data_IF_951736364022
#
_entry.id   IF_951736364022
#
_cell.length_a   1.000
_cell.length_b   1.000
_cell.length_c   1.000
_cell.angle_alpha   90.00
_cell.angle_beta   90.00
_cell.angle_gamma   90.00
#
_symmetry.space_group_name_H-M   'P 1'
#
loop_
_entity.id
_entity.type
_entity.pdbx_description
1 polymer ?
#
# COMPACT_ATOMS: atom_id res chain seq x y z
N UNK A 1 -17.37 3.83 19.22
CA UNK A 1 -17.40 3.04 17.63
C UNK A 1 -16.26 3.82 17.05
N UNK A 2 -15.12 3.80 16.65
CA UNK A 2 -14.28 3.94 16.13
C UNK A 2 -14.78 4.34 14.29
N UNK A 3 -15.34 5.22 14.33
CA UNK A 3 -16.03 6.24 12.72
C UNK A 3 -14.52 6.52 12.00
N UNK A 4 -14.89 5.86 10.42
CA UNK A 4 -14.06 6.03 9.43
C UNK A 4 -14.95 6.74 8.52
N UNK A 5 -14.55 8.36 7.59
CA UNK A 5 -15.16 8.44 6.38
C UNK A 5 -15.74 7.70 5.56
N UNK A 6 -16.65 7.99 5.03
CA UNK A 6 -16.95 7.16 3.44
C UNK A 6 -15.75 7.23 2.20
N UNK A 7 -14.81 8.20 2.62
CA UNK A 7 -13.99 8.74 1.68
C UNK A 7 -12.99 7.40 2.03
N UNK A 8 -12.94 7.50 3.83
CA UNK A 8 -11.58 6.19 3.98
C UNK A 8 -11.50 5.02 3.79
N UNK A 9 -13.20 4.64 3.95
CA UNK A 9 -13.73 3.15 3.32
C UNK A 9 -13.14 3.25 1.72
N UNK A 10 -13.57 4.29 1.28
CA UNK A 10 -13.56 3.79 -0.38
C UNK A 10 -11.89 4.00 -0.74
N UNK A 11 -11.49 4.82 -0.22
CA UNK A 11 -9.98 4.40 -0.58
C UNK A 11 -10.00 3.54 -0.05
N UNK A 12 -9.96 3.08 1.09
CA UNK A 12 -8.92 1.87 1.81
C UNK A 12 -9.42 0.60 0.74
N UNK A 13 -10.61 0.57 0.32
CA UNK A 13 -11.27 -0.79 -0.18
C UNK A 13 -10.51 -0.92 -2.00
N UNK A 14 -10.33 0.66 -2.47
CA UNK A 14 -9.56 0.77 -3.92
C UNK A 14 -8.40 0.01 -3.34
N UNK A 15 -7.60 0.47 -2.92
CA UNK A 15 -6.03 -0.46 -2.73
C UNK A 15 -6.41 -1.89 -2.29
N UNK A 16 -7.46 -1.90 -0.99
CA UNK A 16 -7.26 -3.53 -1.15
C UNK A 16 -7.95 -4.78 -1.94
N UNK A 17 -9.19 -3.57 -3.00
CA UNK A 17 -9.71 -4.59 -3.87
C UNK A 17 -8.56 -4.98 -4.84
N UNK A 18 -7.35 -4.06 -4.92
CA UNK A 18 -6.26 -4.35 -5.90
C UNK A 18 -5.23 -5.30 -5.51
N UNK A 19 -4.81 -5.11 -3.97
CA UNK A 19 -4.10 -6.11 -3.61
C UNK A 19 -4.51 -7.49 -3.32
N UNK A 20 -5.55 -7.82 -3.63
CA UNK A 20 -6.79 -8.95 -3.24
C UNK A 20 -6.89 -9.42 -4.71
N UNK A 21 -6.65 -9.13 -5.77
CA UNK A 21 -6.39 -9.62 -6.93
C UNK A 21 -5.42 -11.09 -7.28
N UNK A 22 -4.18 -10.67 -6.64
CA UNK A 22 -3.21 -11.33 -6.40
C UNK A 22 -3.18 -12.28 -5.21
N UNK A 23 -2.55 -13.70 -5.65
CA UNK A 23 -2.01 -14.65 -4.66
C UNK A 23 -1.02 -13.95 -3.44
N UNK A 24 -1.34 -14.54 -2.53
CA UNK A 24 -0.37 -14.41 -1.35
C UNK A 24 1.24 -15.25 -1.37
N UNK A 25 1.83 -15.14 -2.96
CA UNK A 25 3.26 -15.90 -2.75
C UNK A 25 3.73 -14.79 -3.51
N UNK A 26 5.20 -15.33 -3.76
CA UNK A 26 6.31 -14.06 -4.15
C UNK A 26 5.90 -13.85 -5.76
N UNK A 27 5.55 -14.48 -6.57
CA UNK A 27 4.95 -14.55 -7.60
C UNK A 27 4.13 -13.04 -7.82
N UNK A 28 2.63 -13.49 -6.79
CA UNK A 28 1.89 -12.35 -6.78
C UNK A 28 2.01 -11.05 -6.33
N UNK A 29 3.11 -10.98 -4.97
CA UNK A 29 3.77 -9.66 -4.87
C UNK A 29 4.57 -9.36 -5.40
N UNK A 30 5.62 -9.53 -6.43
CA UNK A 30 5.93 -9.47 -7.93
C UNK A 30 5.14 -8.56 -8.71
N UNK A 31 3.83 -9.23 -9.17
CA UNK A 31 2.93 -8.75 -9.53
C UNK A 31 2.08 -7.40 -8.85
N UNK A 32 1.85 -7.30 -7.96
CA UNK A 32 1.13 -6.15 -7.26
C UNK A 32 2.16 -5.42 -7.00
N UNK A 33 3.45 -5.45 -6.90
CA UNK A 33 4.13 -4.14 -7.08
C UNK A 33 4.44 -4.07 -8.43
N UNK A 34 4.42 -4.38 -9.69
CA UNK A 34 4.34 -3.74 -10.85
C UNK A 34 3.59 -3.06 -11.19
N UNK A 35 2.22 -2.98 -10.39
CA UNK A 35 1.40 -2.50 -10.79
C UNK A 35 0.49 -1.06 -9.37
N UNK A 36 1.66 -1.05 -8.88
CA UNK A 36 1.65 -0.20 -7.54
C UNK A 36 0.96 1.11 -7.74
N UNK A 37 1.97 1.33 -8.18
CA UNK A 37 2.08 3.35 -9.02
C UNK A 37 0.86 3.90 -8.73
N UNK A 38 -0.20 3.09 -10.04
CA UNK A 38 -1.53 3.67 -9.74
C UNK A 38 -2.42 4.02 -8.42
N UNK A 39 -2.45 3.20 -7.70
CA UNK A 39 -2.99 3.09 -6.50
C UNK A 39 -2.43 3.86 -4.80
N UNK A 40 -0.83 4.53 -5.36
CA UNK A 40 0.01 5.11 -4.63
C UNK A 40 -0.95 6.74 -4.34
N UNK A 41 -1.35 6.89 -5.00
CA UNK A 41 -2.36 8.06 -4.97
C UNK A 41 -3.62 8.14 -3.74
N UNK A 42 -4.45 7.13 -3.75
CA UNK A 42 -5.11 6.20 -2.84
C UNK A 42 -4.90 5.83 -1.56
N UNK A 43 -3.55 5.27 -1.63
CA UNK A 43 -2.89 5.00 -0.46
C UNK A 43 -2.48 5.44 0.44
N UNK A 44 -1.85 7.29 -0.19
CA UNK A 44 -1.48 8.14 0.57
C UNK A 44 -2.21 9.12 1.10
N UNK A 45 -3.36 8.98 0.41
CA UNK A 45 -4.57 9.39 0.94
C UNK A 45 -5.57 9.38 2.01
N UNK A 46 -5.34 7.39 2.44
CA UNK A 46 -5.53 6.94 3.38
C UNK A 46 -4.71 7.41 4.75
N UNK A 47 -3.24 7.19 4.17
CA UNK A 47 -2.50 7.48 5.17
C UNK A 47 -2.75 8.90 5.83
N UNK A 48 -2.74 10.30 4.93
CA UNK A 48 -2.51 11.83 5.47
C UNK A 48 -4.12 12.00 6.05
N UNK A 49 -5.49 10.89 5.82
CA UNK A 49 -6.36 11.43 6.14
C UNK A 49 -6.83 10.40 7.78
N UNK A 50 -6.08 9.78 8.14
CA UNK A 50 -6.25 8.57 9.15
C UNK A 50 -5.46 8.78 10.40
N UNK A 51 -6.17 8.60 11.53
CA UNK A 51 -5.25 8.92 12.66
C UNK A 51 -4.42 7.43 12.39
N UNK A 52 -3.82 7.31 13.78
CA UNK A 52 -2.99 5.88 13.76
C UNK A 52 -3.65 5.08 14.70
N UNK A 53 -5.05 5.04 15.63
CA UNK A 53 -6.00 3.97 15.33
C UNK A 53 -7.02 3.72 14.85
N UNK A 54 -7.17 4.58 13.74
CA UNK A 54 -7.80 4.72 12.41
C UNK A 54 -6.83 3.45 11.28
N UNK A 55 -6.01 3.86 11.13
CA UNK A 55 -4.98 3.14 10.71
C UNK A 55 -4.84 1.60 11.23
N UNK A 56 -5.52 1.44 12.43
CA UNK A 56 -5.06 -0.09 12.95
C UNK A 56 -6.15 -0.70 12.47
N UNK A 57 -7.33 -0.09 13.10
CA UNK A 57 -8.23 -0.79 12.46
C UNK A 57 -8.56 -0.89 10.71
N UNK A 58 -8.12 -0.42 9.97
CA UNK A 58 -8.54 -0.03 8.71
C UNK A 58 -7.76 -1.07 8.17
N UNK A 59 -6.31 -1.71 8.59
CA UNK A 59 -5.63 -3.21 8.24
C UNK A 59 -6.14 -4.24 9.13
N UNK A 60 -7.08 -4.16 10.06
CA UNK A 60 -7.63 -5.17 10.39
C UNK A 60 -9.01 -5.51 8.97
N UNK A 61 -9.66 -4.44 8.75
CA UNK A 61 -10.98 -4.26 7.92
C UNK A 61 -10.39 -4.73 6.53
N UNK A 62 -9.48 -4.17 5.77
CA UNK A 62 -9.22 -4.62 4.68
C UNK A 62 -7.97 -5.42 4.27
N UNK A 63 -7.12 -6.37 4.83
CA UNK A 63 -6.40 -7.13 4.47
C UNK A 63 -5.03 -7.24 3.52
N UNK A 64 -5.92 -7.00 2.12
CA UNK A 64 -5.25 -6.21 1.04
C UNK A 64 -4.71 -4.98 1.08
N UNK A 65 -5.31 -4.21 2.11
CA UNK A 65 -4.53 -2.80 1.98
C UNK A 65 -3.16 -2.88 3.08
N UNK A 66 -3.44 -3.90 4.36
CA UNK A 66 -2.59 -3.97 5.25
C UNK A 66 -1.26 -4.76 4.58
N UNK A 67 -1.27 -5.52 3.42
CA UNK A 67 -0.28 -6.55 2.74
C UNK A 67 0.33 -5.52 1.95
N UNK A 68 -0.31 -4.77 0.92
CA UNK A 68 -0.40 -3.56 -0.16
C UNK A 68 0.67 -2.81 1.10
N UNK A 69 0.83 -2.24 1.90
CA UNK A 69 1.54 -1.26 2.98
C UNK A 69 2.66 -1.86 3.92
N UNK A 70 2.89 -3.29 3.97
CA UNK A 70 3.68 -4.22 4.13
C UNK A 70 4.87 -4.12 2.58
N UNK A 71 4.21 -4.37 1.82
CA UNK A 71 4.92 -4.11 0.32
C UNK A 71 5.47 -2.80 0.34
N UNK A 72 4.91 -2.03 0.09
CA UNK A 72 5.95 -0.70 0.76
C UNK A 72 6.72 -0.14 1.29
N UNK A 73 6.74 -0.61 2.73
CA UNK A 73 7.50 -0.79 3.66
C UNK A 73 8.64 -1.69 3.07
N UNK A 74 8.82 -2.86 3.20
CA UNK A 74 9.95 -3.54 2.16
C UNK A 74 10.53 -3.24 1.40
N UNK A 75 9.94 -2.67 0.35
CA UNK A 75 10.39 -1.99 -1.03
C UNK A 75 11.42 -0.99 -0.42
N UNK A 76 10.91 0.07 0.38
CA UNK A 76 11.52 1.22 1.40
C UNK A 76 12.76 0.82 2.05
N UNK A 77 12.44 -0.11 2.53
CA UNK A 77 13.50 -0.74 3.25
C UNK A 77 14.84 -1.27 2.67
N UNK A 78 14.48 -2.40 0.95
CA UNK A 78 15.26 -3.11 0.45
C UNK A 78 16.33 -1.70 0.01
N UNK A 79 15.64 -0.36 -0.51
CA UNK A 79 16.25 0.90 -0.94
C UNK A 79 17.33 1.15 0.08
N UNK A 80 16.53 1.79 1.67
CA UNK A 80 17.69 1.90 2.25
C UNK A 80 19.16 1.41 2.96
N UNK A 81 18.77 -0.11 2.64
CA UNK A 81 19.42 -0.96 2.83
C UNK A 81 20.66 -1.17 1.44
N UNK A 82 20.32 -0.43 0.67
CA UNK A 82 21.32 -0.39 -0.54
C UNK A 82 20.85 -1.81 -1.57
N UNK A 83 19.88 -2.80 -1.34
CA UNK A 83 19.57 -4.12 -1.34
C UNK A 83 19.17 -4.07 -3.14
N UNK A 84 18.11 -2.83 -3.35
CA UNK A 84 17.21 -2.27 -4.12
C UNK A 84 18.48 -1.11 -4.33
N UNK A 85 18.40 -1.15 -5.58
CA UNK A 85 19.48 -0.02 -6.42
C UNK A 85 18.36 1.45 -7.28
N UNK A 86 18.13 2.13 -6.75
CA UNK A 86 17.07 3.32 -7.36
C UNK A 86 18.52 3.39 -8.16
N UNK A 87 17.77 3.47 -9.49
CA UNK A 87 18.45 3.82 -10.72
C UNK A 87 18.60 5.81 -10.58
N UNK A 88 20.15 6.02 -10.78
CA UNK A 88 19.99 7.50 -10.89
C UNK A 88 19.09 8.01 -12.09
N UNK A 89 18.68 9.43 -11.54
CA UNK A 89 17.52 9.78 -12.69
C UNK A 89 18.97 9.98 -13.76
N UNK A 90 18.34 9.75 -15.30
CA UNK A 90 18.99 10.32 -16.17
C UNK A 90 18.01 11.84 -16.45
N UNK A 91 18.81 12.80 -15.85
CA UNK A 91 18.22 13.74 -16.39
C UNK A 91 18.43 14.15 -17.82
N UNK A 92 17.22 14.16 -18.36
CA UNK A 92 16.74 14.76 -19.93
C UNK A 92 16.46 16.01 -19.97
#
# INVERSE_FOLDING_TARGET
MLDLSAEQHQLAKIVHDYASRFPATESGDSQLLQGCYDYMLAFKQVLDSSSKVQMDYICLQYPGLFRFAKMMELLAQGIADGVIQVPKEHST
#
